data_IF_844195126971
#
_entry.id   IF_844195126971
#
_cell.length_a   1.000
_cell.length_b   1.000
_cell.length_c   1.000
_cell.angle_alpha   90.00
_cell.angle_beta   90.00
_cell.angle_gamma   90.00
#
_symmetry.space_group_name_H-M   'P 1'
#
loop_
_entity.id
_entity.type
_entity.pdbx_description
1 polymer ?
#
# COMPACT_ATOMS: atom_id res chain seq x y z
N UNK A 1 54.75 -26.66 29.75
CA UNK A 1 54.55 -25.30 28.72
C UNK A 1 52.52 -25.60 28.79
N UNK A 2 51.88 -24.53 29.16
CA UNK A 2 50.36 -24.41 28.95
C UNK A 2 50.42 -23.60 27.76
N UNK A 3 49.66 -24.25 27.22
CA UNK A 3 48.88 -23.97 25.86
C UNK A 3 47.22 -23.34 25.84
N UNK A 4 47.08 -22.05 26.59
CA UNK A 4 45.42 -21.30 26.94
C UNK A 4 44.45 -21.13 25.43
N UNK A 5 43.88 -22.11 25.67
CA UNK A 5 42.62 -22.19 25.26
C UNK A 5 42.03 -20.40 24.83
N UNK A 6 41.65 -20.11 23.64
CA UNK A 6 41.10 -18.71 23.77
C UNK A 6 39.83 -18.99 23.64
N UNK A 7 39.15 -18.24 24.51
CA UNK A 7 37.32 -18.15 25.35
C UNK A 7 36.97 -17.29 23.68
N UNK A 8 36.08 -17.74 22.60
CA UNK A 8 35.75 -16.58 21.76
C UNK A 8 34.74 -15.90 22.41
N UNK A 9 34.37 -14.91 22.70
CA UNK A 9 33.58 -13.56 22.96
C UNK A 9 32.29 -14.01 21.86
N UNK A 10 31.54 -14.21 23.15
CA UNK A 10 29.95 -14.28 22.64
C UNK A 10 29.82 -12.83 22.12
N UNK A 11 29.59 -13.05 20.88
CA UNK A 11 28.57 -11.33 20.29
C UNK A 11 27.71 -11.06 21.31
N UNK A 12 27.98 -9.86 21.84
CA UNK A 12 27.35 -9.13 22.81
C UNK A 12 25.95 -8.91 21.77
N UNK A 13 24.76 -9.27 21.68
CA UNK A 13 23.75 -8.77 20.95
C UNK A 13 23.55 -7.00 21.26
N UNK A 14 23.86 -6.48 20.20
CA UNK A 14 23.57 -4.65 20.68
C UNK A 14 22.16 -4.64 20.62
N UNK A 15 22.34 -3.82 22.02
CA UNK A 15 21.13 -3.27 22.06
C UNK A 15 20.17 -2.81 20.94
N UNK A 16 18.76 -3.46 20.28
CA UNK A 16 18.02 -3.11 19.08
C UNK A 16 18.32 -1.48 19.17
N UNK A 17 18.23 -1.06 17.71
CA UNK A 17 18.33 0.56 17.85
C UNK A 17 17.35 0.88 17.43
N UNK A 18 17.17 2.25 17.79
CA UNK A 18 15.82 3.00 18.19
C UNK A 18 15.93 2.99 16.79
N UNK A 19 14.29 2.69 16.26
CA UNK A 19 13.85 2.86 14.76
C UNK A 19 13.61 4.71 14.62
N UNK A 20 14.03 5.36 15.57
CA UNK A 20 13.92 6.97 15.34
C UNK A 20 15.38 7.38 15.26
N UNK A 21 16.32 7.19 15.42
CA UNK A 21 17.67 7.45 15.34
C UNK A 21 17.97 6.71 13.75
N UNK A 22 18.19 7.85 12.92
CA UNK A 22 18.45 7.53 11.71
C UNK A 22 18.85 8.51 10.67
N UNK A 23 19.59 7.74 9.48
CA UNK A 23 20.57 8.79 9.18
C UNK A 23 19.38 9.81 8.17
N UNK A 24 19.97 10.96 7.79
CA UNK A 24 19.35 12.05 7.29
C UNK A 24 18.65 11.73 5.80
N UNK A 25 19.31 11.02 5.12
CA UNK A 25 18.71 9.94 3.80
C UNK A 25 17.94 9.56 4.13
N UNK A 26 17.29 8.10 5.27
CA UNK A 26 16.22 8.04 5.48
C UNK A 26 14.96 8.80 5.63
N UNK A 27 15.17 10.07 6.36
CA UNK A 27 14.23 11.09 7.09
C UNK A 27 14.02 11.11 5.60
N UNK A 28 14.56 11.80 5.01
CA UNK A 28 14.14 12.51 2.78
C UNK A 28 13.18 11.80 2.81
N UNK A 29 13.77 9.91 2.58
CA UNK A 29 13.07 9.48 1.85
C UNK A 29 11.64 8.90 2.52
N UNK A 30 11.44 8.86 3.69
CA UNK A 30 10.32 8.73 4.69
C UNK A 30 9.52 9.55 4.36
N UNK A 31 10.16 11.34 4.42
CA UNK A 31 9.00 12.18 4.42
C UNK A 31 8.25 12.28 2.74
N UNK A 32 8.88 12.13 2.50
CA UNK A 32 8.70 12.05 0.75
C UNK A 32 7.54 10.89 0.69
N UNK A 33 7.70 9.55 1.55
CA UNK A 33 6.54 8.62 1.42
C UNK A 33 5.69 9.38 1.83
N UNK A 34 5.67 9.57 3.41
CA UNK A 34 4.13 10.58 3.87
C UNK A 34 3.57 11.38 2.77
N UNK A 35 4.24 12.51 2.24
CA UNK A 35 3.66 12.75 1.15
C UNK A 35 3.71 12.00 -0.18
N UNK A 36 3.83 11.31 -0.91
CA UNK A 36 3.15 10.40 -1.52
C UNK A 36 1.71 10.03 -1.09
N UNK A 37 2.00 8.73 -0.20
CA UNK A 37 0.56 8.26 0.50
C UNK A 37 -0.72 9.42 0.52
N UNK A 38 0.03 10.66 1.34
CA UNK A 38 -1.26 11.74 1.16
C UNK A 38 -1.76 12.12 0.03
N UNK A 39 -1.13 12.27 -0.90
CA UNK A 39 -1.49 12.59 -2.62
C UNK A 39 -2.24 11.12 -2.94
N UNK A 40 -3.06 10.42 -2.00
CA UNK A 40 -4.18 9.23 -2.68
C UNK A 40 -4.89 10.60 -2.08
N UNK A 41 -5.32 10.30 -0.77
CA UNK A 41 -6.42 11.08 0.02
C UNK A 41 -7.04 12.72 -0.51
N UNK A 42 -5.85 13.51 -0.64
CA UNK A 42 -5.52 14.26 -1.04
C UNK A 42 -7.30 15.15 -1.55
N UNK A 43 -7.64 14.49 -2.70
CA UNK A 43 -7.96 15.16 -3.74
C UNK A 43 -9.59 14.34 -3.39
N UNK A 44 -9.87 13.62 -2.62
CA UNK A 44 -11.46 12.81 -1.95
C UNK A 44 -12.05 14.22 -1.87
N UNK A 45 -11.85 14.94 -0.46
CA UNK A 45 -12.90 16.25 -0.42
C UNK A 45 -13.05 17.18 -1.70
N UNK A 46 -12.27 17.19 -2.51
CA UNK A 46 -12.21 18.36 -3.67
C UNK A 46 -13.11 17.94 -4.89
N UNK A 47 -13.41 16.51 -4.91
CA UNK A 47 -14.45 15.79 -6.02
C UNK A 47 -15.40 16.59 -6.48
N UNK A 48 -16.28 16.86 -5.26
CA UNK A 48 -17.43 17.46 -5.51
C UNK A 48 -17.39 18.71 -6.00
N UNK A 49 -16.53 19.30 -5.30
CA UNK A 49 -15.71 20.85 -6.12
C UNK A 49 -15.25 21.25 -7.51
N UNK A 50 -14.95 20.02 -7.51
CA UNK A 50 -14.19 19.56 -9.18
C UNK A 50 -15.49 19.91 -10.20
N UNK A 51 -16.30 18.81 -9.75
CA UNK A 51 -17.50 18.46 -10.43
C UNK A 51 -18.08 20.08 -10.82
N UNK A 52 -18.61 20.74 -9.92
CA UNK A 52 -19.05 21.95 -10.16
C UNK A 52 -18.57 22.83 -10.52
N UNK A 53 -17.05 23.52 -10.31
CA UNK A 53 -16.28 24.31 -11.31
C UNK A 53 -15.56 24.02 -12.27
N UNK A 54 -15.77 22.90 -12.64
CA UNK A 54 -15.37 22.63 -14.31
C UNK A 54 -15.96 21.65 -15.47
N UNK A 55 -17.70 22.10 -14.29
CA UNK A 55 -18.84 21.68 -15.16
C UNK A 55 -18.85 19.87 -15.41
N UNK A 56 -17.81 19.45 -14.75
CA UNK A 56 -17.61 17.45 -15.33
C UNK A 56 -18.79 17.11 -14.87
N UNK A 57 -18.85 15.66 -15.11
CA UNK A 57 -19.74 14.97 -14.46
C UNK A 57 -19.10 14.17 -13.55
N UNK A 58 -19.73 13.01 -12.63
CA UNK A 58 -19.33 13.08 -11.62
C UNK A 58 -18.20 11.47 -11.96
N UNK A 59 -18.52 11.13 -13.03
CA UNK A 59 -17.50 10.33 -14.01
C UNK A 59 -16.89 10.48 -14.69
N UNK A 60 -16.17 12.03 -14.92
CA UNK A 60 -15.43 12.10 -15.48
C UNK A 60 -14.47 12.90 -14.18
N UNK A 61 -15.02 13.51 -13.55
CA UNK A 61 -13.92 13.50 -11.64
C UNK A 61 -13.59 12.39 -11.59
N UNK A 62 -14.42 11.19 -11.67
CA UNK A 62 -13.96 10.14 -11.10
C UNK A 62 -12.54 9.20 -11.49
N UNK A 63 -12.13 9.79 -13.20
CA UNK A 63 -10.98 9.56 -14.15
C UNK A 63 -9.78 10.19 -13.46
N UNK A 64 -10.16 11.02 -12.50
CA UNK A 64 -8.48 11.22 -11.64
C UNK A 64 -8.05 10.17 -10.80
N UNK A 65 -8.78 9.22 -10.27
CA UNK A 65 -8.22 8.10 -9.66
C UNK A 65 -7.95 7.32 -10.73
N UNK A 66 -9.05 6.56 -11.71
CA UNK A 66 -8.46 5.69 -12.55
C UNK A 66 -7.40 5.88 -13.20
N UNK A 67 -7.14 7.10 -13.77
CA UNK A 67 -5.91 7.37 -14.54
C UNK A 67 -4.91 7.34 -13.87
N UNK A 68 -4.77 7.47 -12.38
CA UNK A 68 -3.22 7.40 -11.56
C UNK A 68 -3.24 5.86 -11.13
N UNK A 69 -3.91 5.73 -10.45
CA UNK A 69 -3.99 4.19 -10.23
C UNK A 69 -3.90 3.26 -11.42
N UNK A 70 -4.43 3.37 -12.47
CA UNK A 70 -4.13 2.27 -13.67
C UNK A 70 -2.74 2.80 -14.14
N UNK A 71 -2.41 3.63 -14.67
CA UNK A 71 -0.99 4.60 -14.92
C UNK A 71 -0.57 3.87 -13.98
N UNK A 72 -0.04 3.91 -12.47
CA UNK A 72 0.30 3.11 -11.24
C UNK A 72 0.70 1.59 -11.46
N UNK A 73 -0.29 1.19 -11.35
CA UNK A 73 -0.64 -0.23 -11.20
C UNK A 73 0.36 -0.81 -12.85
N UNK A 74 0.18 -0.13 -14.14
CA UNK A 74 0.58 -0.82 -15.56
C UNK A 74 2.55 -0.50 -15.04
N UNK A 75 2.98 0.85 -14.60
CA UNK A 75 3.82 1.41 -14.08
C UNK A 75 4.62 0.30 -12.57
N UNK A 76 4.35 -0.13 -12.16
CA UNK A 76 4.74 -1.20 -10.88
C UNK A 76 5.38 -2.53 -11.64
N UNK A 77 4.74 -2.73 -13.10
CA UNK A 77 5.50 -3.83 -13.97
C UNK A 77 7.06 -3.45 -14.48
N UNK A 78 7.20 -2.27 -14.85
CA UNK A 78 8.25 -1.81 -15.19
C UNK A 78 9.52 -1.35 -14.09
N UNK A 79 8.79 -0.72 -13.11
CA UNK A 79 10.04 -0.12 -12.24
C UNK A 79 10.84 -1.16 -11.84
N UNK A 80 10.84 -2.11 -11.50
CA UNK A 80 11.93 -3.02 -11.44
C UNK A 80 12.75 -3.32 -12.06
N UNK A 81 12.37 -3.26 -13.50
CA UNK A 81 13.30 -3.04 -14.93
C UNK A 81 14.06 -1.91 -14.37
N UNK A 82 13.73 -1.30 -14.43
CA UNK A 82 14.13 0.68 -14.84
C UNK A 82 15.22 0.57 -13.48
N UNK A 83 14.55 0.39 -12.32
CA UNK A 83 15.31 0.55 -10.93
C UNK A 83 16.82 -0.46 -10.84
N UNK A 84 16.55 -1.30 -11.74
CA UNK A 84 17.42 -2.46 -11.86
C UNK A 84 19.07 -1.86 -13.07
N UNK A 85 18.41 -0.92 -13.81
CA UNK A 85 19.29 -0.28 -14.69
C UNK A 85 20.29 0.82 -14.24
N UNK A 86 19.42 1.84 -13.71
CA UNK A 86 19.92 3.38 -13.47
C UNK A 86 20.17 3.63 -11.99
N UNK A 87 19.78 2.22 -11.15
CA UNK A 87 19.70 2.76 -9.55
C UNK A 87 18.83 3.11 -8.74
N UNK A 88 18.53 2.71 -7.46
CA UNK A 88 17.66 2.78 -6.51
C UNK A 88 17.72 4.65 -6.94
N UNK A 89 18.63 5.57 -6.28
CA UNK A 89 18.93 6.91 -6.15
C UNK A 89 17.85 7.79 -7.41
N UNK A 90 18.46 7.51 -8.53
CA UNK A 90 18.40 7.62 -9.84
C UNK A 90 16.55 7.62 -10.02
N UNK A 91 16.36 6.80 -9.85
CA UNK A 91 14.44 5.95 -10.09
C UNK A 91 13.72 7.18 -9.36
N UNK A 92 14.04 7.46 -7.51
CA UNK A 92 13.30 7.68 -7.13
C UNK A 92 13.16 9.17 -7.21
N UNK A 93 14.48 9.99 -7.65
CA UNK A 93 14.37 11.10 -8.52
C UNK A 93 13.53 11.44 -9.78
N UNK A 94 13.71 10.62 -10.79
CA UNK A 94 12.69 10.38 -11.52
C UNK A 94 11.40 10.67 -11.22
N UNK A 95 10.78 9.84 -10.31
CA UNK A 95 9.94 9.53 -9.72
C UNK A 95 9.38 10.63 -9.39
N UNK A 96 10.02 11.14 -8.19
CA UNK A 96 9.80 13.06 -7.96
C UNK A 96 9.70 13.78 -8.38
N UNK A 97 10.88 13.80 -9.46
CA UNK A 97 10.46 14.48 -11.06
C UNK A 97 8.86 15.01 -11.29
N UNK A 98 8.57 13.44 -11.81
CA UNK A 98 7.09 13.50 -12.42
C UNK A 98 6.14 13.75 -11.63
N UNK A 99 6.57 13.28 -10.37
CA UNK A 99 5.01 14.07 -9.40
C UNK A 99 4.79 15.23 -9.12
N UNK A 100 6.01 16.03 -9.06
CA UNK A 100 6.23 17.17 -8.92
C UNK A 100 5.90 18.15 -10.28
N UNK A 101 5.99 17.47 -11.51
CA UNK A 101 5.81 18.02 -12.50
C UNK A 101 4.17 17.96 -12.63
N UNK A 102 3.67 16.31 -12.82
CA UNK A 102 2.29 16.60 -12.78
C UNK A 102 1.59 17.16 -11.81
N UNK A 103 2.24 16.88 -10.35
CA UNK A 103 0.80 17.75 -9.38
C UNK A 103 0.66 19.47 -9.73
N UNK A 104 1.77 20.16 -10.40
CA UNK A 104 2.10 21.42 -10.40
C UNK A 104 0.78 21.91 -11.45
N UNK A 105 1.65 20.85 -12.79
CA UNK A 105 0.35 21.06 -14.13
C UNK A 105 -0.85 20.79 -13.74
N UNK A 106 -1.11 19.71 -13.16
CA UNK A 106 -2.89 19.69 -12.59
C UNK A 106 -3.43 20.42 -11.84
N UNK A 107 -2.38 21.23 -10.98
CA UNK A 107 -2.78 22.63 -10.05
C UNK A 107 -3.04 23.71 -11.17
N UNK A 108 -2.42 23.48 -12.76
CA UNK A 108 -2.46 24.72 -13.08
C UNK A 108 -3.53 24.53 -14.41
N UNK A 109 -4.05 23.38 -14.58
CA UNK A 109 -5.12 23.62 -15.54
C UNK A 109 -6.67 23.72 -15.57
N UNK A 110 -6.94 24.30 -16.65
CA UNK A 110 -8.54 24.81 -16.78
C UNK A 110 -9.63 23.70 -17.49
N UNK A 111 -8.90 22.35 -17.46
CA UNK A 111 -9.99 21.16 -18.18
C UNK A 111 -10.07 19.87 -17.11
N UNK A 112 -11.40 19.19 -17.04
CA UNK A 112 -10.61 18.37 -16.03
C UNK A 112 -9.75 17.23 -17.17
N UNK A 113 -10.01 16.80 -18.01
CA UNK A 113 -9.07 16.22 -19.02
C UNK A 113 -7.62 16.21 -18.85
N UNK A 114 -7.40 17.95 -19.03
CA UNK A 114 -6.01 17.99 -18.86
C UNK A 114 -5.59 17.60 -17.35
N UNK A 115 -6.23 17.84 -16.31
CA UNK A 115 -6.02 17.51 -14.81
C UNK A 115 -5.95 15.58 -15.18
N UNK A 116 -7.03 15.42 -15.86
CA UNK A 116 -6.45 13.46 -16.11
C UNK A 116 -5.58 12.91 -16.86
N UNK A 117 -4.57 13.81 -17.48
CA UNK A 117 -3.79 13.31 -18.17
C UNK A 117 -2.50 13.57 -17.22
N UNK A 118 -2.73 14.54 -16.86
CA UNK A 118 -1.45 14.80 -15.14
C UNK A 118 -1.70 14.15 -14.25
N UNK A 119 -2.55 13.78 -14.13
CA UNK A 119 -2.64 12.69 -12.71
C UNK A 119 -1.99 11.47 -13.15
N UNK A 120 -2.16 11.23 -14.87
CA UNK A 120 -1.72 9.44 -15.31
C UNK A 120 0.13 9.85 -15.21
N UNK A 121 0.36 10.91 -15.61
CA UNK A 121 2.05 11.53 -15.14
C UNK A 121 2.53 11.04 -14.17
N UNK A 122 2.09 12.00 -12.91
CA UNK A 122 1.97 11.77 -11.56
C UNK A 122 1.56 10.32 -11.08
N UNK A 123 1.15 9.15 -11.95
CA UNK A 123 0.73 7.93 -10.92
C UNK A 123 1.95 6.73 -11.45
N UNK A 124 2.32 7.49 -12.76
CA UNK A 124 3.59 6.88 -13.07
C UNK A 124 4.79 7.49 -12.08
N UNK A 125 5.46 8.83 -11.65
CA UNK A 125 5.98 9.16 -10.59
C UNK A 125 5.74 8.29 -9.78
N UNK A 126 4.82 8.06 -9.13
CA UNK A 126 4.82 7.43 -7.72
C UNK A 126 4.60 6.28 -8.08
N UNK A 127 4.54 5.39 -8.98
CA UNK A 127 4.91 3.49 -9.00
C UNK A 127 6.47 3.67 -8.76
N UNK A 128 7.14 4.35 -9.92
CA UNK A 128 8.87 4.67 -9.67
C UNK A 128 8.93 4.97 -7.94
N UNK A 129 8.36 6.11 -7.76
CA UNK A 129 8.94 6.67 -6.34
C UNK A 129 8.76 5.09 -5.26
N UNK A 130 7.39 4.43 -5.38
CA UNK A 130 7.11 3.52 -4.55
C UNK A 130 7.63 2.40 -4.35
N UNK A 131 7.44 1.98 -5.74
CA UNK A 131 8.57 0.68 -5.74
C UNK A 131 9.97 0.70 -4.69
N UNK A 132 10.63 1.89 -5.29
CA UNK A 132 11.85 1.69 -4.64
C UNK A 132 12.40 2.48 -3.40
N UNK A 133 11.17 3.25 -2.41
CA UNK A 133 11.36 3.68 -1.55
C UNK A 133 11.54 2.87 -0.31
N UNK A 134 11.01 1.81 -0.46
CA UNK A 134 11.67 0.97 0.13
C UNK A 134 12.31 0.30 0.53
N UNK A 135 13.24 0.20 -0.73
CA UNK A 135 14.62 -0.78 -0.93
C UNK A 135 15.74 0.23 -0.18
N UNK A 136 15.49 1.75 -0.69
CA UNK A 136 16.55 2.39 -0.21
C UNK A 136 16.56 3.43 1.13
N UNK A 137 15.12 2.98 1.83
CA UNK A 137 15.21 3.20 3.17
C UNK A 137 16.14 2.23 4.04
N UNK A 138 15.30 0.87 3.59
CA UNK A 138 16.05 -0.49 3.97
C UNK A 138 17.83 -0.54 3.98
N UNK A 139 18.30 -0.04 2.52
CA UNK A 139 19.70 -0.07 2.44
C UNK A 139 20.37 1.32 2.93
N UNK A 140 19.61 2.11 3.33
CA UNK A 140 20.52 3.20 4.36
C UNK A 140 19.63 3.54 5.72
N UNK A 141 19.23 2.78 6.37
CA UNK A 141 18.53 2.29 8.12
C UNK A 141 20.03 1.95 8.78
N UNK A 142 19.95 2.66 9.94
CA UNK A 142 20.86 2.18 10.48
C UNK A 142 20.44 1.39 11.97
N UNK A 143 19.00 0.91 11.87
CA UNK A 143 18.21 0.03 12.83
C UNK A 143 17.87 -1.60 11.84
N UNK A 144 18.58 -1.62 10.88
CA UNK A 144 18.60 -2.87 10.56
C UNK A 144 16.79 -3.24 9.16
N UNK A 145 16.52 -4.10 9.34
CA UNK A 145 15.52 -4.33 8.26
C UNK A 145 14.03 -4.40 8.87
N UNK A 146 13.90 -4.32 10.30
CA UNK A 146 12.67 -4.36 10.93
C UNK A 146 12.74 -2.48 11.73
N UNK A 147 13.51 -2.03 11.56
CA UNK A 147 13.57 -0.76 12.21
C UNK A 147 12.97 0.14 10.84
N UNK A 148 13.51 -0.46 9.61
CA UNK A 148 13.42 0.20 8.29
C UNK A 148 11.94 0.60 7.77
N UNK A 149 11.11 -0.94 8.01
CA UNK A 149 9.88 -1.40 7.68
C UNK A 149 8.68 -0.66 8.71
N UNK A 150 9.01 -0.32 10.27
CA UNK A 150 7.98 0.18 11.09
C UNK A 150 8.56 1.79 10.35
N UNK A 151 9.26 2.00 10.00
CA UNK A 151 9.62 3.53 9.57
C UNK A 151 9.21 3.86 8.17
N UNK A 152 8.21 2.89 6.99
CA UNK A 152 8.04 3.37 5.85
C UNK A 152 6.18 2.95 6.25
N UNK A 153 5.99 1.90 6.76
CA UNK A 153 4.98 1.85 7.28
C UNK A 153 4.05 2.92 7.98
N UNK A 154 4.92 3.33 9.01
CA UNK A 154 4.19 4.68 9.84
C UNK A 154 4.46 5.84 8.30
N UNK A 155 5.36 6.13 8.00
CA UNK A 155 5.09 7.03 6.98
C UNK A 155 3.73 7.20 5.67
N UNK A 156 3.54 5.44 5.62
CA UNK A 156 1.90 5.76 4.99
C UNK A 156 1.03 5.88 5.83
N UNK A 157 0.71 5.32 7.36
CA UNK A 157 -0.32 5.74 8.11
C UNK A 157 -0.75 7.02 8.57
N UNK A 158 0.71 7.86 8.62
CA UNK A 158 0.45 8.86 9.08
C UNK A 158 0.11 9.59 7.48
N UNK A 159 0.70 9.60 6.23
CA UNK A 159 0.83 10.10 4.73
C UNK A 159 -1.09 9.68 4.54
N UNK A 160 -1.60 8.67 4.67
CA UNK A 160 -3.56 8.15 4.50
C UNK A 160 -4.38 9.67 5.60
N UNK A 161 -3.72 9.57 6.87
CA UNK A 161 -4.13 10.22 8.00
C UNK A 161 -4.34 11.90 7.63
N UNK A 162 -3.55 12.17 7.02
CA UNK A 162 -3.09 13.74 6.61
C UNK A 162 -3.80 14.17 5.53
N UNK A 163 -3.69 13.33 4.37
CA UNK A 163 -3.83 13.69 3.29
C UNK A 163 -5.76 14.02 2.71
N UNK A 164 -6.72 13.64 3.55
CA UNK A 164 -7.81 14.35 3.38
C UNK A 164 -8.03 15.58 4.33
N UNK A 165 -7.41 15.36 5.54
CA UNK A 165 -7.09 16.86 6.37
C UNK A 165 -6.60 18.13 5.56
N UNK A 166 -4.91 18.14 4.65
CA UNK A 166 -4.58 19.07 4.10
C UNK A 166 -5.19 19.03 2.69
N UNK A 167 -6.11 18.13 2.08
CA UNK A 167 -6.87 18.52 0.94
C UNK A 167 -7.95 18.89 1.00
N UNK A 168 -8.71 18.90 2.20
CA UNK A 168 -10.09 19.81 2.79
C UNK A 168 -9.63 21.25 3.10
N UNK A 169 -8.31 21.65 3.79
CA UNK A 169 -7.94 22.88 4.61
C UNK A 169 -7.37 23.46 3.06
N UNK A 170 -6.75 22.95 2.41
CA UNK A 170 -6.05 23.62 0.87
C UNK A 170 -7.45 23.83 -0.19
N UNK A 171 -7.99 22.82 0.22
CA UNK A 171 -9.06 22.52 -0.93
C UNK A 171 -10.26 23.82 -0.92
N UNK A 172 -10.78 23.86 0.39
CA UNK A 172 -11.41 25.22 1.10
C UNK A 172 -10.44 26.25 0.46
N UNK A 173 -9.66 26.82 0.56
CA UNK A 173 -8.78 27.96 -0.31
C UNK A 173 -9.55 27.84 -2.02
N UNK A 174 -8.83 26.78 -2.26
CA UNK A 174 -9.02 26.44 -3.38
C UNK A 174 -8.96 25.03 -4.06
N UNK A 175 -9.96 24.63 -5.12
CA UNK A 175 -9.77 23.48 -5.58
C UNK A 175 -8.27 23.09 -5.69
N UNK A 176 -7.52 24.32 -6.56
CA UNK A 176 -6.12 23.71 -7.27
C UNK A 176 -5.00 23.76 -5.57
N UNK A 177 -5.57 24.22 -4.87
CA UNK A 177 -4.63 24.22 -3.73
C UNK A 177 -4.11 22.97 -3.00
N UNK A 178 -4.88 21.69 -3.13
CA UNK A 178 -4.36 20.43 -2.81
C UNK A 178 -3.04 20.35 -4.15
N UNK A 179 -3.03 20.52 -5.56
CA UNK A 179 -2.12 20.43 -5.97
C UNK A 179 -0.58 20.81 -5.96
N UNK A 180 -0.72 22.30 -5.95
CA UNK A 180 0.13 22.90 -5.56
C UNK A 180 0.78 22.87 -4.20
N UNK A 181 -0.03 22.09 -2.88
CA UNK A 181 0.39 21.38 -1.67
C UNK A 181 1.33 19.98 -2.06
N UNK A 182 1.06 19.35 -3.20
CA UNK A 182 2.17 18.15 -3.33
C UNK A 182 2.76 18.71 -3.83
N UNK A 183 2.63 19.99 -4.60
CA UNK A 183 3.91 20.29 -6.15
C UNK A 183 5.35 20.53 -4.32
N UNK A 184 4.56 21.57 -3.73
CA UNK A 184 5.98 22.18 -2.47
C UNK A 184 6.56 21.23 -2.10
N UNK A 185 5.88 20.46 -1.40
CA UNK A 185 5.90 19.16 -0.50
C UNK A 185 6.92 18.07 -1.40
N UNK A 186 6.51 17.70 -1.96
CA UNK A 186 7.20 16.70 -3.18
C UNK A 186 8.56 17.69 -3.60
N UNK A 187 8.79 18.92 -3.99
CA UNK A 187 9.90 19.80 -4.18
C UNK A 187 10.92 19.38 -3.09
N UNK A 188 10.31 19.83 -2.01
CA UNK A 188 11.24 19.33 -0.72
C UNK A 188 11.75 17.91 -0.67
N UNK A 189 11.10 17.38 -0.69
CA UNK A 189 11.74 16.17 -1.13
C UNK A 189 12.30 15.39 -1.81
N UNK A 190 12.45 16.11 -3.20
CA UNK A 190 12.66 16.20 -4.38
C UNK A 190 14.53 16.52 -3.90
N UNK A 191 14.70 18.03 -3.36
CA UNK A 191 16.21 18.72 -3.36
C UNK A 191 16.09 17.63 -1.77
N UNK A 192 15.58 17.14 -1.20
CA UNK A 192 16.50 16.11 0.50
C UNK A 192 17.12 15.06 -0.39
N UNK A 193 16.17 14.71 -1.40
CA UNK A 193 16.86 13.19 -1.77
C UNK A 193 18.07 13.35 -2.67
N UNK A 194 18.08 14.44 -3.75
CA UNK A 194 19.51 14.58 -3.93
C UNK A 194 20.66 14.84 -2.87
N UNK A 195 19.70 15.65 -2.27
CA UNK A 195 21.67 16.24 -1.09
C UNK A 195 21.50 14.80 -0.45
N UNK A 196 20.82 14.19 0.37
CA UNK A 196 20.50 13.37 1.62
C UNK A 196 21.34 11.61 1.62
N UNK A 197 20.54 11.51 -0.15
CA UNK A 197 20.11 10.03 -0.32
C UNK A 197 21.62 9.49 -1.20
N UNK A 198 22.44 8.65 -0.79
CA UNK A 198 23.62 8.41 -1.62
C UNK A 198 23.43 7.19 -2.91
N UNK A 199 24.64 6.92 -3.51
CA UNK A 199 24.04 6.18 -4.78
C UNK A 199 23.78 4.98 -4.35
N UNK A 200 22.83 4.36 -4.43
CA UNK A 200 22.63 2.58 -4.47
C UNK A 200 23.15 2.09 -4.79
N UNK A 201 24.08 0.67 -4.17
CA UNK A 201 24.30 -0.24 -5.54
C UNK A 201 23.24 -0.88 -6.19
N UNK A 202 23.87 -1.08 -7.57
CA UNK A 202 22.82 -1.95 -8.13
C UNK A 202 22.66 -3.36 -7.66
N UNK A 203 21.72 -3.68 -8.01
CA UNK A 203 21.33 -5.49 -7.67
C UNK A 203 21.88 -6.18 -8.49
N UNK A 204 22.35 -7.17 -7.62
CA UNK A 204 23.47 -8.11 -8.47
C UNK A 204 22.76 -8.87 -9.83
N UNK A 205 21.70 -8.87 -9.38
CA UNK A 205 20.74 -9.48 -10.75
C UNK A 205 19.35 -8.68 -10.96
N UNK A 206 19.74 -8.79 -12.90
CA UNK A 206 19.02 -7.54 -13.49
C UNK A 206 17.30 -8.22 -13.42
N UNK A 207 16.61 -7.19 -13.18
CA UNK A 207 14.90 -7.58 -13.09
C UNK A 207 14.61 -7.54 -15.03
N UNK A 208 13.45 -8.95 -15.51
CA UNK A 208 12.77 -8.01 -16.33
C UNK A 208 11.54 -7.95 -16.13
N UNK A 209 11.02 -7.26 -17.40
CA UNK A 209 9.81 -6.87 -17.40
C UNK A 209 8.60 -7.94 -17.31
N UNK A 210 8.98 -9.20 -17.44
CA UNK A 210 8.21 -10.21 -17.15
C UNK A 210 8.01 -10.50 -16.36
N UNK A 211 9.14 -10.86 -15.31
CA UNK A 211 9.02 -11.14 -13.94
C UNK A 211 7.82 -11.08 -12.95
N UNK A 212 7.39 -10.04 -12.68
CA UNK A 212 6.22 -9.88 -12.21
C UNK A 212 4.78 -10.36 -12.89
N UNK A 213 4.73 -10.75 -14.32
CA UNK A 213 3.64 -11.39 -14.77
C UNK A 213 3.95 -13.12 -14.57
N UNK A 214 4.82 -13.73 -14.32
CA UNK A 214 5.88 -14.89 -14.42
C UNK A 214 4.99 -15.29 -12.79
N UNK A 215 5.33 -14.32 -12.10
CA UNK A 215 5.02 -14.67 -10.57
C UNK A 215 3.62 -14.71 -10.53
N UNK A 216 2.59 -14.36 -11.32
CA UNK A 216 1.08 -14.20 -10.79
C UNK A 216 0.90 -15.93 -11.11
N UNK A 217 1.74 -16.81 -12.19
CA UNK A 217 1.37 -18.30 -12.13
C UNK A 217 1.77 -18.92 -10.93
N UNK A 218 1.86 -18.64 -10.29
CA UNK A 218 2.40 -19.28 -8.21
C UNK A 218 0.77 -18.48 -7.70
N UNK A 219 0.48 -20.24 -7.48
CA UNK A 219 -1.42 -19.72 -7.08
C UNK A 219 -1.39 -19.08 -5.55
N UNK A 220 -0.37 -19.12 -4.66
CA UNK A 220 -0.69 -18.32 -3.87
C UNK A 220 -0.43 -17.10 -3.80
N UNK A 221 0.43 -16.63 -4.57
CA UNK A 221 1.01 -15.08 -5.36
C UNK A 221 -0.87 -14.85 -5.51
N UNK A 222 -1.10 -15.69 -6.82
CA UNK A 222 -2.43 -15.12 -7.91
C UNK A 222 -3.62 -15.63 -6.99
N UNK A 223 -3.86 -16.06 -6.24
CA UNK A 223 -4.68 -16.10 -4.87
C UNK A 223 -4.87 -14.27 -4.35
N UNK A 224 -3.89 -14.26 -3.27
CA UNK A 224 -3.58 -13.56 -2.82
C UNK A 224 -3.79 -11.96 -3.37
N UNK A 225 -3.50 -12.13 -4.41
CA UNK A 225 -3.22 -10.74 -5.64
C UNK A 225 -5.04 -10.90 -5.92
N UNK A 226 -5.46 -11.51 -6.16
CA UNK A 226 -6.94 -11.27 -6.83
C UNK A 226 -8.23 -11.32 -5.63
N UNK A 227 -7.91 -11.82 -4.39
CA UNK A 227 -8.14 -11.04 -3.34
C UNK A 227 -8.00 -10.14 -3.47
N UNK A 228 -7.03 -9.27 -3.53
CA UNK A 228 -6.68 -7.83 -2.69
C UNK A 228 -7.20 -7.10 -4.34
N UNK A 229 -7.25 -7.27 -5.32
CA UNK A 229 -8.68 -6.93 -6.93
C UNK A 229 -9.58 -6.73 -6.03
N UNK A 230 -10.50 -7.96 -5.85
CA UNK A 230 -11.46 -7.87 -5.63
C UNK A 230 -12.22 -6.87 -4.25
N UNK A 231 -11.31 -6.84 -3.20
CA UNK A 231 -11.58 -6.07 -1.99
C UNK A 231 -11.03 -4.45 -2.26
N UNK A 232 -10.10 -4.55 -3.68
CA UNK A 232 -10.18 -3.10 -3.51
C UNK A 232 -10.88 -2.41 -4.58
N UNK A 233 -11.74 -3.03 -5.16
CA UNK A 233 -12.78 -3.12 -5.90
C UNK A 233 -13.44 -1.93 -4.97
N UNK A 234 -14.40 -2.33 -3.74
CA UNK A 234 -15.36 -2.70 -3.03
C UNK A 234 -14.81 -0.78 -2.46
N UNK A 235 -13.34 -0.80 -1.98
CA UNK A 235 -12.60 0.13 -1.23
C UNK A 235 -12.63 1.34 -1.92
N UNK A 236 -12.31 1.06 -3.28
CA UNK A 236 -12.04 2.53 -3.93
C UNK A 236 -13.33 2.93 -4.50
N UNK A 237 -14.42 1.66 -4.53
CA UNK A 237 -15.52 2.34 -4.85
C UNK A 237 -16.05 3.24 -3.78
N UNK A 238 -16.24 2.99 -2.42
CA UNK A 238 -16.55 3.78 -1.45
C UNK A 238 -15.61 4.50 -1.02
N UNK A 239 -14.48 4.77 -1.28
CA UNK A 239 -13.64 6.14 -1.16
C UNK A 239 -14.00 7.13 -1.79
N UNK A 240 -13.79 6.77 -3.38
CA UNK A 240 -14.02 7.87 -4.09
C UNK A 240 -15.49 8.77 -4.23
N UNK A 241 -16.49 7.60 -4.43
CA UNK A 241 -17.71 7.70 -5.35
C UNK A 241 -18.27 8.28 -3.32
N UNK A 242 -18.63 8.10 -2.32
CA UNK A 242 -19.10 8.30 -1.17
C UNK A 242 -18.94 10.40 -0.93
N UNK A 243 -17.89 10.36 -1.31
CA UNK A 243 -18.18 12.14 -1.25
C UNK A 243 -19.35 12.55 -2.14
N UNK A 244 -20.09 12.43 -3.22
CA UNK A 244 -21.13 12.44 -3.74
C UNK A 244 -22.39 12.65 -3.61
N UNK A 245 -22.76 11.18 -2.56
CA UNK A 245 -24.18 11.42 -2.01
C UNK A 245 -24.02 12.07 -0.62
N UNK A 246 -22.72 12.53 -0.08
CA UNK A 246 -22.96 12.54 1.58
C UNK A 246 -23.39 14.16 1.09
N UNK A 247 -23.05 15.11 0.24
CA UNK A 247 -23.77 16.21 0.17
C UNK A 247 -23.15 17.37 1.28
N UNK A 248 -21.76 16.98 1.60
CA UNK A 248 -21.22 18.20 2.63
C UNK A 248 -20.44 19.05 2.15
N UNK A 249 -19.54 19.90 2.39
CA UNK A 249 -18.46 20.81 2.08
C UNK A 249 -17.08 20.02 2.09
N UNK A 250 -16.50 20.79 1.45
CA UNK A 250 -14.95 20.44 1.38
C UNK A 250 -14.25 20.33 2.57
N UNK A 251 -14.37 20.96 3.71
CA UNK A 251 -13.85 20.96 4.99
C UNK A 251 -14.85 19.63 5.68
N UNK A 252 -15.86 19.76 5.81
CA UNK A 252 -16.60 18.57 6.69
C UNK A 252 -16.10 16.91 5.69
N UNK A 253 -16.09 17.01 4.50
CA UNK A 253 -15.37 15.54 3.63
C UNK A 253 -14.19 15.67 4.33
N UNK A 254 -13.07 16.60 4.31
CA UNK A 254 -11.51 16.52 4.87
C UNK A 254 -11.42 15.86 6.38
N UNK A 255 -12.59 16.32 7.03
CA UNK A 255 -12.47 16.00 8.41
C UNK A 255 -13.39 14.56 8.70
N UNK A 256 -14.19 14.03 8.21
CA UNK A 256 -14.42 12.54 7.92
C UNK A 256 -13.93 11.85 7.06
N UNK A 257 -13.01 11.64 5.99
CA UNK A 257 -11.98 11.42 5.57
C UNK A 257 -10.66 10.98 6.56
N UNK A 258 -10.32 12.20 7.33
CA UNK A 258 -9.36 11.95 8.30
C UNK A 258 -9.66 11.21 9.87
N UNK A 259 -11.25 11.04 10.01
CA UNK A 259 -11.36 10.18 10.91
C UNK A 259 -11.03 8.91 10.44
N UNK A 260 -11.76 8.45 9.27
CA UNK A 260 -11.14 7.00 8.66
C UNK A 260 -10.09 6.91 8.30
N UNK A 261 -8.90 7.99 7.96
CA UNK A 261 -7.39 7.44 7.81
C UNK A 261 -6.59 7.49 9.04
N UNK A 262 -7.17 8.04 10.65
CA UNK A 262 -6.93 7.53 11.62
C UNK A 262 -6.83 6.32 12.30
N UNK A 263 -8.47 5.77 11.51
CA UNK A 263 -8.78 4.31 12.06
C UNK A 263 -7.83 3.42 11.47
N UNK A 264 -7.71 3.91 9.70
CA UNK A 264 -6.58 3.11 8.89
C UNK A 264 -5.36 2.75 9.74
N UNK A 265 -4.92 4.15 10.30
CA UNK A 265 -3.57 3.87 10.89
C UNK A 265 -3.23 3.40 11.86
N UNK A 266 -5.03 3.39 12.78
CA UNK A 266 -4.69 2.86 14.05
C UNK A 266 -5.04 1.27 13.96
N UNK A 267 -5.62 0.89 13.07
CA UNK A 267 -6.09 -0.90 12.91
C UNK A 267 -5.23 -1.26 12.21
N UNK A 268 -4.12 -0.59 11.33
CA UNK A 268 -2.95 -0.96 10.29
C UNK A 268 -1.93 -0.82 11.57
N UNK A 269 -1.36 -0.36 12.31
CA UNK A 269 -0.47 -0.04 13.59
C UNK A 269 -0.55 -1.26 14.88
N UNK A 270 -1.74 -1.01 15.21
CA UNK A 270 -2.51 -1.63 16.59
C UNK A 270 -3.06 -2.97 16.77
N UNK A 271 -3.94 -2.97 15.92
CA UNK A 271 -4.92 -4.27 15.74
C UNK A 271 -4.44 -5.29 14.80
N UNK A 272 -4.26 -4.74 13.37
CA UNK A 272 -3.64 -6.12 12.73
C UNK A 272 -2.47 -6.95 13.73
N UNK A 273 -1.87 -6.72 13.47
CA UNK A 273 -0.87 -7.53 14.27
C UNK A 273 -1.07 -8.15 15.44
N UNK A 274 -1.92 -7.81 16.50
CA UNK A 274 -2.81 -8.77 17.64
C UNK A 274 -3.57 -9.51 17.22
N UNK A 275 -4.83 -8.94 16.14
CA UNK A 275 -5.56 -9.85 15.68
C UNK A 275 -4.62 -11.14 14.83
N UNK A 276 -3.78 -11.03 13.91
CA UNK A 276 -2.33 -11.92 13.46
C UNK A 276 -2.26 -12.94 14.45
N UNK A 277 -1.64 -12.36 15.52
CA UNK A 277 -1.39 -13.08 16.71
C UNK A 277 -1.84 -14.12 17.49
N UNK A 278 -3.25 -13.64 17.59
CA UNK A 278 -4.50 -14.31 18.43
C UNK A 278 -5.25 -15.31 17.79
N UNK A 279 -5.32 -14.49 15.97
CA UNK A 279 -6.21 -15.21 15.53
C UNK A 279 -5.76 -16.25 14.39
N UNK A 280 -4.63 -15.41 13.69
CA UNK A 280 -4.14 -16.09 12.60
C UNK A 280 -4.62 -15.08 11.26
N UNK A 281 -3.89 -14.94 10.39
CA UNK A 281 -3.69 -14.30 9.07
C UNK A 281 -5.14 -14.79 8.26
N UNK A 282 -5.42 -15.71 8.21
CA UNK A 282 -6.54 -16.63 7.45
C UNK A 282 -8.14 -16.06 8.07
N UNK A 283 -7.85 -16.42 9.27
CA UNK A 283 -8.93 -16.10 10.29
C UNK A 283 -9.32 -14.66 10.35
N UNK A 284 -8.55 -13.74 10.70
CA UNK A 284 -8.78 -12.25 10.86
C UNK A 284 -8.99 -11.65 9.20
N UNK A 285 -8.37 -12.26 8.05
CA UNK A 285 -8.86 -11.88 6.74
C UNK A 285 -10.32 -11.92 6.27
N UNK A 286 -11.19 -13.36 7.20
CA UNK A 286 -12.02 -13.92 6.68
C UNK A 286 -12.89 -13.23 7.46
N UNK A 287 -12.74 -13.03 8.89
CA UNK A 287 -13.93 -11.59 9.23
C UNK A 287 -13.96 -10.09 8.94
N UNK A 288 -12.33 -9.78 8.70
CA UNK A 288 -12.47 -8.54 8.30
C UNK A 288 -12.90 -8.12 7.15
N UNK A 289 -13.20 -9.29 6.16
CA UNK A 289 -14.12 -9.19 4.66
C UNK A 289 -15.46 -9.18 4.96
N UNK A 290 -15.88 -9.30 5.79
CA UNK A 290 -17.16 -9.89 5.65
C UNK A 290 -17.33 -8.72 6.74
N UNK A 291 -16.85 -8.39 7.64
CA UNK A 291 -17.42 -6.80 8.17
C UNK A 291 -17.23 -5.68 7.13
N UNK A 292 -16.38 -5.30 6.56
CA UNK A 292 -16.47 -4.59 4.96
C UNK A 292 -17.35 -4.84 4.18
N UNK A 293 -17.62 -6.08 3.76
CA UNK A 293 -18.89 -5.85 2.86
C UNK A 293 -19.88 -5.53 3.75
N UNK A 294 -20.55 -6.02 4.68
CA UNK A 294 -21.35 -5.56 5.36
C UNK A 294 -21.80 -4.35 5.19
N UNK A 295 -20.32 -3.56 5.89
CA UNK A 295 -20.11 -2.12 5.83
C UNK A 295 -20.83 -1.10 4.60
N UNK A 296 -20.65 -1.83 3.80
CA UNK A 296 -21.33 -1.75 2.17
C UNK A 296 -22.33 -1.54 1.49
N UNK A 297 -22.93 -2.95 2.30
CA UNK A 297 -24.22 -2.86 2.31
C UNK A 297 -24.85 -2.09 3.10
N UNK A 298 -24.93 -1.51 4.56
CA UNK A 298 -25.29 -0.36 5.33
C UNK A 298 -25.28 0.32 4.50
N UNK A 299 -23.75 0.95 3.74
CA UNK A 299 -23.91 2.35 2.55
C UNK A 299 -24.98 2.46 1.66
N UNK A 300 -24.96 1.17 1.31
CA UNK A 300 -25.68 0.95 -0.42
C UNK A 300 -27.09 0.75 0.61
N UNK A 301 -27.56 0.55 1.55
CA UNK A 301 -28.71 1.11 2.33
C UNK A 301 -29.54 2.19 2.60
N UNK A 302 -28.66 2.62 2.87
CA UNK A 302 -28.64 4.08 3.58
C UNK A 302 -28.24 5.09 3.17
N UNK A 303 -28.10 5.11 1.77
CA UNK A 303 -27.38 6.38 0.75
C UNK A 303 -27.93 7.91 1.27
N UNK A 304 -29.09 7.64 1.50
CA UNK A 304 -29.92 9.09 1.42
C UNK A 304 -29.42 9.29 3.52
N UNK A 305 -29.26 8.72 4.20
CA UNK A 305 -28.85 9.20 5.43
C UNK A 305 -27.37 9.40 5.62
N UNK A 306 -27.02 11.29 5.69
CA UNK A 306 -25.94 11.71 5.78
C UNK A 306 -25.20 10.70 7.45
N UNK A 307 -25.55 10.96 8.34
CA UNK A 307 -25.14 10.61 9.20
C UNK A 307 -24.63 9.09 8.82
N UNK A 308 -25.36 8.51 8.42
CA UNK A 308 -25.20 6.67 8.68
C UNK A 308 -24.03 6.47 7.34
N UNK A 309 -24.26 7.09 6.40
CA UNK A 309 -22.70 7.67 5.67
C UNK A 309 -21.19 8.02 6.18
N UNK A 310 -21.44 9.16 7.23
CA UNK A 310 -20.45 9.39 7.75
C UNK A 310 -20.17 8.41 8.61
N UNK A 311 -20.94 7.91 9.25
CA UNK A 311 -20.47 6.94 10.45
C UNK A 311 -19.55 5.75 9.54
N UNK A 312 -20.35 4.92 9.05
CA UNK A 312 -20.09 4.27 8.06
C UNK A 312 -18.08 4.04 7.27
N UNK A 313 -18.48 5.31 6.50
CA UNK A 313 -17.49 5.72 6.18
C UNK A 313 -16.15 5.86 6.79
N UNK A 314 -16.26 6.63 8.30
CA UNK A 314 -14.96 6.20 9.38
C UNK A 314 -14.87 5.08 9.58
N UNK A 315 -16.08 4.14 10.21
CA UNK A 315 -15.52 2.87 10.46
C UNK A 315 -14.72 1.79 9.60
N UNK A 316 -15.42 2.11 8.39
CA UNK A 316 -14.47 1.32 6.98
C UNK A 316 -12.94 1.45 7.38
N UNK A 317 -12.77 2.59 7.58
CA UNK A 317 -11.17 2.73 7.92
C UNK A 317 -10.66 1.29 8.80
N UNK A 318 -11.21 1.65 10.05
CA UNK A 318 -11.12 0.47 10.58
C UNK A 318 -10.80 -0.95 9.80
N UNK A 319 -11.31 -1.41 8.98
CA UNK A 319 -11.49 -2.42 8.08
C UNK A 319 -10.58 -2.56 6.72
N UNK A 320 -10.34 -1.43 6.37
CA UNK A 320 -9.59 -1.08 5.02
C UNK A 320 -7.66 -1.18 5.69
N UNK A 321 -7.36 -0.78 7.25
CA UNK A 321 -6.37 -0.97 7.49
C UNK A 321 -6.04 -2.12 8.44
N UNK A 322 -6.87 -2.73 8.74
CA UNK A 322 -6.76 -4.11 9.22
C UNK A 322 -6.46 -5.11 7.54
N UNK A 323 -7.18 -5.12 6.84
CA UNK A 323 -6.95 -5.66 4.99
C UNK A 323 -5.74 -5.25 4.95
N UNK A 324 -4.97 -4.17 4.64
CA UNK A 324 -4.07 -3.60 3.96
C UNK A 324 -2.83 -4.40 4.93
N UNK A 325 -2.43 -4.18 6.06
CA UNK A 325 -1.52 -5.02 6.53
C UNK A 325 -1.44 -6.41 6.38
N UNK A 326 -2.62 -6.73 6.31
CA UNK A 326 -2.65 -8.71 6.63
C UNK A 326 -2.57 -9.06 4.94
N UNK A 327 -3.02 -8.54 4.49
CA UNK A 327 -2.93 -8.95 3.07
C UNK A 327 -1.70 -8.92 2.44
N UNK A 328 -0.82 -7.52 2.80
CA UNK A 328 0.68 -7.21 2.68
C UNK A 328 1.90 -8.26 2.79
N UNK A 329 1.37 -8.38 4.01
CA UNK A 329 2.16 -10.01 5.10
C UNK A 329 1.77 -11.36 4.30
N UNK A 330 1.00 -11.46 4.08
CA UNK A 330 0.26 -12.52 3.59
C UNK A 330 0.50 -13.10 2.09
N UNK A 331 0.94 -11.80 1.50
CA UNK A 331 1.16 -12.08 0.51
C UNK A 331 3.20 -12.55 0.17
N UNK A 332 3.54 -11.79 0.95
CA UNK A 332 4.87 -11.80 1.46
C UNK A 332 5.34 -13.19 1.87
N UNK A 333 4.60 -14.21 2.13
CA UNK A 333 4.57 -14.99 2.79
C UNK A 333 3.98 -16.16 1.97
N UNK A 334 3.42 -16.04 1.02
CA UNK A 334 2.91 -17.38 -0.30
C UNK A 334 3.75 -16.93 -1.18
N UNK A 335 4.68 -15.95 -0.98
CA UNK A 335 5.57 -15.68 -2.37
C UNK A 335 6.58 -16.67 -2.60
N UNK A 336 7.06 -17.42 -4.09
CA UNK A 336 8.31 -17.89 -4.06
C UNK A 336 9.50 -17.42 -4.57
N UNK A 337 9.32 -16.31 -5.19
CA UNK A 337 9.75 -15.20 -5.55
C UNK A 337 9.77 -13.40 -4.64
N UNK A 338 10.94 -13.37 -5.14
CA UNK A 338 11.79 -12.21 -4.56
C UNK A 338 10.91 -11.34 -4.32
N UNK A 339 11.21 -10.41 -3.10
CA UNK A 339 9.89 -9.51 -2.57
C UNK A 339 9.75 -8.35 -3.53
N UNK A 340 10.33 -7.75 -4.39
CA UNK A 340 10.20 -6.66 -5.31
C UNK A 340 9.23 -6.89 -6.22
N UNK A 341 9.43 -8.18 -6.91
CA UNK A 341 9.00 -9.18 -8.02
C UNK A 341 7.49 -9.34 -7.54
N UNK A 342 7.35 -9.99 -6.08
CA UNK A 342 6.07 -9.92 -5.86
C UNK A 342 5.03 -8.93 -5.39
N UNK A 343 5.72 -7.69 -4.76
CA UNK A 343 5.10 -6.77 -4.62
C UNK A 343 4.70 -6.00 -5.72
N UNK A 344 5.98 -5.79 -7.29
CA UNK A 344 5.26 -5.26 -8.28
C UNK A 344 4.14 -6.19 -8.72
N UNK A 345 3.86 -7.10 -8.70
CA UNK A 345 2.92 -8.50 -9.38
C UNK A 345 1.45 -8.00 -8.55
N UNK A 346 1.59 -8.12 -7.34
CA UNK A 346 0.22 -7.84 -6.42
C UNK A 346 0.27 -6.87 -6.62
N UNK A 347 0.83 -5.49 -6.48
CA UNK A 347 0.54 -3.86 -6.40
C UNK A 347 -0.05 -3.96 -8.32
N UNK A 348 0.10 -4.38 -9.15
CA UNK A 348 -0.44 -4.16 -10.63
C UNK A 348 -1.60 -4.46 -10.36
N UNK A 349 -2.69 -6.38 -10.03
CA UNK A 349 -2.91 -6.73 -9.87
C UNK A 349 -4.71 -5.75 -8.58
N UNK A 350 -3.62 -5.12 -7.57
CA UNK A 350 -4.55 -4.75 -6.43
C UNK A 350 -5.01 -3.23 -7.43
N UNK A 351 -3.50 -2.45 -8.04
CA UNK A 351 -4.76 -1.36 -8.35
C UNK A 351 -4.78 -1.03 -9.78
N UNK A 352 -5.07 -2.24 -10.51
CA UNK A 352 -6.02 -2.36 -11.26
C UNK A 352 -7.50 -2.88 -11.24
N UNK A 353 -7.79 -3.34 -10.04
CA UNK A 353 -9.08 -3.58 -9.21
C UNK A 353 -9.51 -2.54 -8.41
N UNK A 354 -8.74 -1.51 -7.89
CA UNK A 354 -8.97 0.24 -7.41
C UNK A 354 -9.01 0.71 -8.12
N UNK A 355 -8.23 0.95 -9.18
CA UNK A 355 -8.53 2.15 -10.37
C UNK A 355 -9.61 2.25 -11.63
N UNK A 356 -10.27 0.73 -11.69
CA UNK A 356 -11.48 0.68 -11.95
C UNK A 356 -12.61 1.11 -11.47
N UNK A 357 -12.48 0.89 -10.31
CA UNK A 357 -13.72 1.13 -9.68
C UNK A 357 -14.15 2.62 -9.84
N UNK A 358 -13.84 3.46 -9.13
CA UNK A 358 -14.08 4.84 -8.82
C UNK A 358 -15.14 5.24 -10.36
N UNK A 359 -14.81 5.26 -11.72
CA UNK A 359 -14.96 5.58 -12.64
C UNK A 359 -16.68 4.25 -13.19
N UNK A 360 -16.19 3.31 -12.92
CA UNK A 360 -17.57 2.11 -12.64
C UNK A 360 -18.36 2.60 -12.17
N UNK A 361 -18.22 2.99 -10.84
CA UNK A 361 -19.11 3.78 -9.57
C UNK A 361 -19.61 4.62 -10.04
N UNK A 362 -19.50 5.46 -10.49
CA UNK A 362 -20.16 6.86 -11.33
C UNK A 362 -20.97 6.58 -11.68
N UNK A 363 -20.20 5.76 -12.50
CA UNK A 363 -21.27 5.07 -14.56
C UNK A 363 -22.50 4.76 -13.99
N UNK A 364 -22.76 3.51 -13.03
CA UNK A 364 -23.65 2.74 -12.43
C UNK A 364 -23.98 3.50 -11.98
N UNK A 365 -23.71 4.46 -11.28
CA UNK A 365 -24.61 5.80 -10.33
C UNK A 365 -25.71 6.40 -11.19
N UNK A 366 -25.59 7.21 -12.72
CA UNK A 366 -26.00 7.81 -13.54
C UNK A 366 -27.02 6.81 -13.86
N UNK A 367 -26.44 5.66 -14.84
CA UNK A 367 -26.83 4.46 -16.33
C UNK A 367 -28.30 3.70 -15.35
N UNK A 368 -28.10 3.30 -13.63
CA UNK A 368 -29.12 2.99 -12.80
C UNK A 368 -29.74 3.75 -11.28
N UNK A 369 -28.84 4.19 -10.54
CA UNK A 369 -29.32 4.03 -9.50
C UNK A 369 -27.80 4.68 -7.93
N UNK A 370 -27.80 4.94 -7.62
CA UNK A 370 -26.65 5.68 -6.26
C UNK A 370 -26.16 4.53 -4.92
N UNK A 371 -27.55 3.69 -4.96
CA UNK A 371 -27.29 2.24 -4.31
C UNK A 371 -26.43 1.34 -4.80
N UNK A 372 -26.39 0.77 -6.39
CA UNK A 372 -26.09 0.34 -7.14
C UNK A 372 -24.46 -0.07 -6.90
N UNK A 373 -23.79 1.07 -7.26
CA UNK A 373 -22.01 0.84 -6.85
C UNK A 373 -21.55 0.26 -5.67
N UNK A 374 -22.41 0.64 -4.73
CA UNK A 374 -22.04 0.22 -3.52
C UNK A 374 -22.16 -1.66 -2.88
N UNK A 375 -23.66 -1.68 -3.43
CA UNK A 375 -24.00 -3.48 -3.69
C UNK A 375 -23.01 -3.56 -4.39
N UNK A 376 -22.67 -3.24 -5.66
CA UNK A 376 -21.33 -4.56 -6.58
C UNK A 376 -20.08 -4.36 -5.31
N UNK A 377 -19.79 -3.33 -5.02
CA UNK A 377 -18.84 -3.10 -3.67
C UNK A 377 -18.92 -4.33 -2.56
N UNK A 378 -19.69 -4.48 -2.27
CA UNK A 378 -20.29 -5.57 -1.41
C UNK A 378 -19.85 -7.35 -1.59
N UNK A 379 -21.01 -7.52 -2.95
CA UNK A 379 -20.20 -7.95 -3.56
C UNK A 379 -18.68 -8.65 -4.00
N UNK A 380 -18.33 -8.15 -4.60
CA UNK A 380 -17.28 -8.20 -5.12
C UNK A 380 -16.11 -8.62 -3.75
N UNK A 381 -16.64 -7.73 -2.54
CA UNK A 381 -15.66 -7.91 -1.37
C UNK A 381 -16.03 -9.05 -0.80
N UNK A 382 -17.31 -9.57 -0.89
CA UNK A 382 -17.59 -10.78 -0.80
C UNK A 382 -17.18 -12.24 -1.41
N UNK A 383 -17.11 -11.97 -2.50
CA UNK A 383 -16.08 -12.55 -3.53
C UNK A 383 -14.59 -12.79 -3.16
N UNK A 384 -14.04 -11.52 -2.67
CA UNK A 384 -12.71 -12.24 -2.32
C UNK A 384 -12.81 -13.02 -0.98
N UNK A 385 -13.48 -13.60 -0.32
CA UNK A 385 -13.30 -14.34 0.95
C UNK A 385 -13.59 -15.47 0.44
N UNK A 386 -14.35 -16.21 -1.15
CA UNK A 386 -14.18 -17.08 -1.43
C UNK A 386 -12.90 -17.61 -2.57
N UNK A 387 -12.55 -16.43 -2.91
CA UNK A 387 -10.99 -16.63 -3.49
C UNK A 387 -10.19 -17.30 -2.27
N UNK A 388 -10.14 -16.27 -1.32
CA UNK A 388 -9.24 -16.37 -0.20
C UNK A 388 -9.46 -17.88 0.26
N UNK A 389 -10.14 -18.45 0.03
CA UNK A 389 -10.95 -19.82 0.59
C UNK A 389 -10.10 -20.94 -0.20
N UNK A 390 -9.83 -20.48 -1.45
CA UNK A 390 -8.99 -21.56 -2.17
C UNK A 390 -7.67 -21.39 -1.94
N UNK A 391 -6.96 -20.72 -1.06
CA UNK A 391 -5.45 -20.59 -1.03
C UNK A 391 -5.59 -20.94 0.62
N UNK A 392 -6.62 -20.88 1.28
CA UNK A 392 -6.74 -20.79 2.58
C UNK A 392 -5.48 -21.88 3.43
N UNK A 393 -5.45 -23.38 2.95
CA UNK A 393 -4.49 -23.89 3.24
C UNK A 393 -3.22 -24.39 3.29
N UNK A 394 -2.71 -23.23 2.05
CA UNK A 394 -1.32 -22.77 1.89
C UNK A 394 -0.86 -21.56 2.25
N UNK A 395 -2.01 -20.70 2.59
CA UNK A 395 -1.40 -19.66 3.99
C UNK A 395 -1.39 -19.90 5.32
N UNK A 396 -2.11 -21.16 5.91
CA UNK A 396 -2.27 -21.11 7.38
C UNK A 396 -0.75 -22.32 6.83
N UNK A 397 -0.61 -22.77 6.06
CA UNK A 397 1.04 -23.55 6.31
C UNK A 397 2.22 -22.94 6.49
N UNK A 398 2.02 -21.73 5.71
CA UNK A 398 3.12 -20.53 5.19
C UNK A 398 3.18 -20.15 6.77
N UNK A 399 1.87 -19.48 7.18
CA UNK A 399 2.15 -19.01 8.64
C UNK A 399 2.73 -19.93 9.91
N UNK A 400 2.15 -21.28 9.83
CA UNK A 400 2.89 -22.37 10.71
C UNK A 400 4.53 -22.57 10.50
N UNK A 401 4.77 -22.56 9.51
CA UNK A 401 6.30 -23.13 9.24
C UNK A 401 7.25 -21.51 9.60
N UNK A 402 6.73 -20.15 9.97
CA UNK A 402 7.41 -19.16 10.65
C UNK A 402 7.19 -19.71 12.01
N UNK A 403 5.83 -19.89 12.40
CA UNK A 403 6.19 -20.23 14.14
C UNK A 403 6.66 -20.83 14.46
N UNK A 404 7.36 -21.89 13.77
CA UNK A 404 7.86 -22.51 14.17
C UNK A 404 9.30 -22.53 13.37
N UNK A 405 10.40 -22.16 13.88
CA UNK A 405 11.91 -22.19 13.17
C UNK A 405 12.60 -23.22 13.42
N UNK A 406 12.40 -23.81 14.74
CA UNK A 406 13.02 -24.46 15.73
C UNK A 406 12.81 -26.48 15.45
N UNK A 407 11.34 -26.65 14.47
CA UNK A 407 11.19 -27.87 13.78
C UNK A 407 11.93 -28.14 12.78
N UNK A 408 12.46 -27.38 12.32
CA UNK A 408 13.46 -27.55 10.75
C UNK A 408 14.97 -27.68 11.22
N UNK A 409 15.06 -27.12 11.76
CA UNK A 409 16.60 -27.93 12.12
C UNK A 409 17.49 -28.80 12.81
N UNK A 410 15.96 -29.98 13.16
CA UNK A 410 16.52 -31.16 13.62
C UNK A 410 16.07 -32.63 13.21
N UNK A 411 16.90 -32.42 11.65
CA UNK A 411 16.86 -34.05 11.16
C UNK A 411 18.42 -34.51 10.75
N UNK A 412 19.20 -33.77 11.56
CA UNK A 412 20.86 -34.48 11.47
C UNK A 412 21.21 -34.78 12.40
N UNK A 413 21.34 -34.52 13.47
CA UNK A 413 21.50 -34.75 14.84
C UNK A 413 21.44 -36.10 15.26
N UNK A 414 20.49 -36.88 15.14
CA UNK A 414 19.82 -38.79 14.52
C UNK A 414 20.59 -39.20 14.06
N UNK A 415 21.31 -38.59 12.45
CA UNK A 415 21.77 -39.61 11.59
C UNK A 415 23.27 -39.43 11.99
N UNK A 416 23.63 -38.12 12.17
CA UNK A 416 25.18 -38.09 12.39
C UNK A 416 25.88 -39.02 14.05
N UNK A 417 24.84 -39.04 14.68
CA UNK A 417 24.96 -40.07 16.00
C UNK A 417 24.85 -41.50 15.89
N UNK A 418 23.73 -41.69 14.56
CA UNK A 418 23.75 -43.38 13.71
C UNK A 418 25.36 -43.52 12.79
N UNK A 419 25.90 -42.40 12.65
CA UNK A 419 26.75 -42.93 11.69
C UNK A 419 27.91 -43.01 12.44
N UNK A 420 28.05 -41.87 13.69
CA UNK A 420 29.24 -42.33 15.18
C UNK A 420 29.60 -43.57 15.33
N UNK A 421 28.19 -43.77 15.87
CA UNK A 421 27.87 -45.44 16.73
C UNK A 421 28.27 -46.95 15.45
N UNK A 422 27.98 -46.61 14.00
CA UNK A 422 28.31 -47.57 13.60
C UNK A 422 30.04 -47.55 12.62
N UNK A 423 30.50 -46.42 13.06
CA UNK A 423 31.83 -46.20 12.39
C UNK A 423 32.79 -46.82 14.15
N UNK A 424 31.91 -46.52 14.97
CA UNK A 424 32.79 -46.92 16.39
C UNK A 424 33.08 -48.56 17.23
N UNK A 425 32.64 -49.15 16.12
CA UNK A 425 32.55 -50.43 16.49
C UNK A 425 33.46 -51.51 15.57
N UNK A 426 34.29 -51.22 14.80
CA UNK A 426 35.56 -51.57 14.02
C UNK A 426 36.34 -51.49 14.21
N UNK A 427 36.52 -51.74 15.20
CA UNK A 427 38.17 -51.40 15.95
C UNK A 427 38.48 -52.26 16.93
#
# INVERSE_FOLDING_TARGET
MSGGLGVTKTSEHAPPANPFRQPKAVYAVAFACVVSFMGIGLVDPILPALSKQLNASPSSVELLFTSYLVVTAVAMLVTGWVSSRIGGKRTLIAGLILIVAGSAAAGASDSIGEIIGFRAGWGLGNALFIATSLAVIIGAASGGFAGAIILYETALGVGIALGPLVGGELGGISWRGPFFGVTALMSISLVATIAFVDQTPQPRRKTSIGDPLRALRHRGLAVMSVTALLYNWGFFTLLAYTPFPMHLGIHELGYVFTGWGVLVALFAVFVAPRAQRRFGTPASLYVNLALLSADLVVIAAFTSSQVTLIVAVIVSGAFVGLNNTLTTQAVMLVSPVERPVASAAYGFVRFIGGGLAPYCAARLAADLNVHVPFYLGAVTVALAIVVLATGHRRLARAERGMRRPDAAAEPDLEVETALAESTGSAS
#
